data_IF_268843686799
#
_entry.id   IF_268843686799
#
_cell.length_a   1.000
_cell.length_b   1.000
_cell.length_c   1.000
_cell.angle_alpha   90.00
_cell.angle_beta   90.00
_cell.angle_gamma   90.00
#
_symmetry.space_group_name_H-M   'P 1'
#
loop_
_entity.id
_entity.type
_entity.pdbx_description
1 polymer ?
#
# COMPACT_ATOMS: atom_id res chain seq x y z
N UNK A 1 -27.04 -27.88 5.71
CA UNK A 1 -26.12 -27.03 5.48
C UNK A 1 -24.66 -27.60 5.15
N UNK A 2 -23.78 -27.11 4.00
CA UNK A 2 -23.29 -27.89 3.92
C UNK A 2 -21.34 -27.07 4.50
N UNK A 3 -20.56 -27.95 5.13
CA UNK A 3 -19.48 -27.71 5.71
C UNK A 3 -18.32 -27.11 4.73
N UNK A 4 -18.05 -25.67 5.38
CA UNK A 4 -17.01 -25.37 4.33
C UNK A 4 -15.86 -24.81 5.22
N UNK A 5 -14.63 -25.31 4.67
CA UNK A 5 -13.73 -25.20 5.14
C UNK A 5 -12.28 -24.25 4.41
N UNK A 6 -11.55 -23.66 4.75
CA UNK A 6 -10.68 -22.62 4.33
C UNK A 6 -9.57 -23.38 3.42
N UNK A 7 -9.38 -23.01 1.99
CA UNK A 7 -8.59 -23.43 1.21
C UNK A 7 -6.68 -23.26 1.41
N UNK A 8 -6.86 -22.42 2.03
CA UNK A 8 -5.23 -21.99 2.51
C UNK A 8 -4.91 -22.63 3.22
N UNK A 9 -3.15 -23.22 2.56
CA UNK A 9 -2.69 -24.29 3.24
C UNK A 9 -2.50 -24.02 4.69
N UNK A 10 -2.86 -24.85 5.66
CA UNK A 10 -2.24 -24.56 6.83
C UNK A 10 -3.31 -23.48 7.76
N UNK A 11 -4.76 -23.47 7.25
CA UNK A 11 -5.48 -23.02 7.86
C UNK A 11 -6.84 -23.78 7.92
N UNK A 12 -6.89 -23.74 9.28
CA UNK A 12 -7.71 -24.92 10.12
C UNK A 12 -9.29 -24.33 10.23
N UNK A 13 -9.55 -23.57 9.72
CA UNK A 13 -10.42 -22.77 9.90
C UNK A 13 -11.82 -23.73 8.97
N UNK A 14 -12.92 -23.90 9.87
CA UNK A 14 -14.23 -24.40 9.11
C UNK A 14 -15.14 -23.66 9.73
N UNK A 15 -16.31 -23.88 9.05
CA UNK A 15 -17.83 -23.20 9.44
C UNK A 15 -18.60 -23.78 10.29
N UNK A 16 -17.68 -24.70 11.35
CA UNK A 16 -17.99 -25.79 12.63
C UNK A 16 -17.28 -25.39 13.51
N UNK A 17 -15.53 -24.74 13.58
CA UNK A 17 -14.61 -24.55 14.83
C UNK A 17 -14.57 -22.83 14.42
N UNK A 18 -14.86 -22.04 13.76
CA UNK A 18 -14.69 -20.67 13.81
C UNK A 18 -15.81 -19.47 13.36
N UNK A 19 -16.37 -18.74 14.07
CA UNK A 19 -16.71 -17.61 13.46
C UNK A 19 -16.59 -16.96 12.12
N UNK A 20 -15.82 -17.22 11.64
CA UNK A 20 -15.31 -16.56 10.23
C UNK A 20 -15.84 -16.26 8.79
N UNK A 21 -16.08 -15.25 8.68
CA UNK A 21 -16.93 -15.16 6.94
C UNK A 21 -16.23 -16.49 6.22
N UNK A 22 -16.82 -17.09 5.27
CA UNK A 22 -15.95 -17.57 4.17
C UNK A 22 -16.44 -17.12 2.93
N UNK A 23 -15.62 -16.74 2.39
CA UNK A 23 -15.50 -16.13 1.08
C UNK A 23 -15.14 -17.08 -0.27
N UNK A 24 -16.05 -17.09 -1.21
CA UNK A 24 -16.08 -17.48 -2.70
C UNK A 24 -15.13 -16.94 -3.18
N UNK A 25 -14.56 -17.86 -4.27
CA UNK A 25 -13.57 -17.22 -5.40
C UNK A 25 -14.74 -16.22 -6.62
N UNK A 26 -14.38 -15.13 -6.67
CA UNK A 26 -15.32 -14.64 -7.87
C UNK A 26 -15.30 -15.15 -8.86
N UNK A 27 -16.69 -15.12 -9.55
CA UNK A 27 -16.56 -15.72 -10.74
C UNK A 27 -17.21 -14.53 -11.54
N UNK A 28 -17.85 -13.44 -11.34
CA UNK A 28 -18.40 -12.89 -12.18
C UNK A 28 -17.54 -12.14 -13.42
N UNK A 29 -17.50 -12.00 -14.80
CA UNK A 29 -16.57 -11.60 -15.52
C UNK A 29 -15.57 -10.36 -15.28
N UNK A 30 -16.61 -9.36 -14.59
CA UNK A 30 -15.83 -7.99 -14.34
C UNK A 30 -15.22 -8.09 -12.87
N UNK A 31 -15.21 -8.94 -12.37
CA UNK A 31 -14.26 -9.47 -11.16
C UNK A 31 -13.44 -10.71 -11.36
N UNK A 32 -13.12 -11.04 -12.58
CA UNK A 32 -11.55 -12.21 -12.87
C UNK A 32 -10.36 -11.66 -12.61
N UNK A 33 -10.16 -9.98 -12.57
CA UNK A 33 -8.97 -9.61 -11.89
C UNK A 33 -8.74 -9.85 -10.80
N UNK A 34 -9.75 -10.01 -9.16
CA UNK A 34 -9.74 -9.96 -8.35
C UNK A 34 -9.58 -11.45 -8.16
N UNK A 35 -10.19 -12.44 -8.92
CA UNK A 35 -10.27 -14.20 -9.01
C UNK A 35 -8.95 -14.41 -9.07
N UNK A 36 -7.97 -13.96 -10.20
CA UNK A 36 -6.52 -13.84 -10.60
C UNK A 36 -5.50 -13.63 -9.38
N UNK A 37 -5.85 -12.16 -8.46
CA UNK A 37 -5.01 -11.95 -7.09
C UNK A 37 -5.29 -12.81 -6.35
N UNK A 38 -6.49 -13.21 -6.02
CA UNK A 38 -7.24 -14.33 -4.73
C UNK A 38 -5.99 -15.59 -5.52
N UNK A 39 -5.95 -16.15 -6.69
CA UNK A 39 -5.56 -17.46 -6.79
C UNK A 39 -3.75 -17.32 -6.84
N UNK A 40 -3.71 -15.92 -7.13
CA UNK A 40 -1.62 -16.11 -7.34
C UNK A 40 -1.38 -15.46 -5.50
N UNK A 41 -2.37 -15.13 -4.64
CA UNK A 41 -1.99 -14.80 -3.13
C UNK A 41 -2.20 -15.88 -2.58
N UNK A 42 -2.92 -17.25 -3.28
CA UNK A 42 -3.05 -18.41 -2.14
C UNK A 42 -1.99 -19.20 -2.69
N UNK A 43 -1.62 -19.17 -4.11
CA UNK A 43 0.20 -19.82 -4.19
C UNK A 43 0.32 -20.93 -3.69
N UNK A 44 -0.51 -22.13 -4.19
CA UNK A 44 -1.01 -23.53 -3.39
C UNK A 44 -0.55 -24.26 -4.58
N UNK A 45 0.19 -25.32 -4.05
CA UNK A 45 1.15 -26.44 -5.19
C UNK A 45 -0.12 -27.55 -5.07
N UNK A 46 -0.43 -28.56 -5.74
CA UNK A 46 -0.96 -29.65 -4.98
C UNK A 46 0.21 -30.63 -5.20
N UNK A 47 0.29 -32.07 -4.89
CA UNK A 47 1.13 -32.86 -4.66
C UNK A 47 2.14 -33.45 -5.65
N UNK A 48 1.19 -33.32 -6.67
CA UNK A 48 2.17 -33.88 -7.99
C UNK A 48 3.14 -32.35 -8.48
N UNK A 49 3.07 -31.27 -7.74
CA UNK A 49 3.76 -30.20 -8.33
C UNK A 49 2.82 -29.46 -9.08
N UNK A 50 2.37 -30.09 -9.88
CA UNK A 50 1.40 -28.61 -10.59
C UNK A 50 0.51 -27.31 -9.61
N UNK A 51 0.33 -26.30 -10.83
CA UNK A 51 -0.13 -25.39 -10.03
C UNK A 51 -1.88 -25.36 -9.75
N UNK A 52 -2.42 -25.03 -8.24
CA UNK A 52 -3.61 -25.49 -7.82
C UNK A 52 -4.53 -24.53 -8.42
N UNK A 53 -5.56 -24.70 -8.58
CA UNK A 53 -6.54 -23.93 -9.12
C UNK A 53 -7.91 -24.03 -8.42
N UNK A 54 -8.70 -23.02 -8.01
CA UNK A 54 -10.04 -23.14 -6.91
C UNK A 54 -11.50 -23.74 -7.90
N UNK A 55 -11.98 -24.74 -6.92
CA UNK A 55 -12.95 -25.49 -7.53
C UNK A 55 -14.53 -24.30 -6.79
N UNK A 56 -15.51 -24.64 -7.38
CA UNK A 56 -16.63 -23.66 -6.98
C UNK A 56 -16.47 -23.73 -5.71
N UNK A 57 -16.44 -24.84 -4.67
CA UNK A 57 -16.86 -25.08 -3.38
C UNK A 57 -15.69 -24.27 -2.50
N UNK A 58 -13.99 -24.09 -3.22
CA UNK A 58 -13.47 -23.50 -2.62
C UNK A 58 -13.87 -21.99 -2.02
N UNK A 59 -13.19 -21.82 -0.31
CA UNK A 59 -13.44 -20.92 -0.06
C UNK A 59 -12.00 -19.99 0.92
N UNK A 60 -12.12 -18.71 1.04
CA UNK A 60 -10.58 -18.21 2.41
C UNK A 60 -11.85 -17.28 3.54
N UNK A 61 -11.38 -17.70 4.49
CA UNK A 61 -11.95 -17.33 5.75
C UNK A 61 -11.74 -16.09 5.78
N UNK A 62 -12.25 -14.93 6.18
CA UNK A 62 -12.43 -13.98 6.78
C UNK A 62 -10.40 -13.39 7.25
N UNK A 63 -10.27 -14.10 8.36
CA UNK A 63 -9.07 -14.35 8.71
C UNK A 63 -7.61 -13.84 7.72
N UNK A 64 -7.82 -13.71 6.42
CA UNK A 64 -6.58 -13.72 5.81
C UNK A 64 -6.72 -12.38 4.94
N UNK A 65 -7.53 -11.39 5.63
CA UNK A 65 -8.01 -10.11 5.13
C UNK A 65 -7.45 -9.25 6.60
N UNK A 66 -7.44 -7.82 6.23
CA UNK A 66 -7.08 -6.88 7.57
C UNK A 66 -8.34 -6.56 7.91
N UNK A 67 -8.68 -6.95 9.11
CA UNK A 67 -10.28 -6.88 9.89
C UNK A 67 -11.20 -7.36 9.55
N UNK A 68 -10.99 -8.73 8.93
CA UNK A 68 -11.71 -9.70 8.54
C UNK A 68 -12.40 -9.69 7.71
N UNK A 69 -12.59 -8.87 6.60
CA UNK A 69 -13.37 -7.94 5.58
C UNK A 69 -13.05 -7.99 4.17
N UNK A 70 -13.51 -8.86 3.19
CA UNK A 70 -12.58 -8.73 1.54
C UNK A 70 -13.36 -7.31 1.59
N UNK A 71 -12.74 -6.81 0.38
CA UNK A 71 -13.46 -5.21 -0.43
C UNK A 71 -13.45 -5.68 -1.91
N UNK A 72 -14.26 -4.99 -2.64
CA UNK A 72 -14.36 -5.36 -3.84
C UNK A 72 -13.34 -4.06 -4.93
N UNK A 73 -12.94 -3.32 -4.31
CA UNK A 73 -12.52 -1.86 -4.65
C UNK A 73 -10.99 -2.51 -4.98
N UNK A 74 -10.62 -2.35 -6.16
CA UNK A 74 -9.06 -2.69 -6.39
C UNK A 74 -7.91 -2.23 -5.65
N UNK A 75 -8.04 -0.73 -5.14
CA UNK A 75 -7.31 0.35 -4.56
C UNK A 75 -7.47 -0.67 -3.02
N UNK A 76 -8.37 -1.50 -2.14
CA UNK A 76 -8.09 -1.51 -1.17
C UNK A 76 -6.97 -2.41 -1.08
N UNK A 77 -6.51 -2.21 0.37
CA UNK A 77 -5.46 -3.50 0.94
C UNK A 77 -6.27 -4.87 1.01
N UNK A 78 -7.51 -4.88 1.25
CA UNK A 78 -8.22 -5.91 1.64
C UNK A 78 -8.95 -6.60 -0.03
N UNK A 79 -8.69 -6.13 -1.32
CA UNK A 79 -8.96 -6.41 -2.55
C UNK A 79 -8.70 -7.93 -2.77
N UNK A 80 -7.52 -8.68 -2.30
CA UNK A 80 -7.12 -9.91 -2.55
C UNK A 80 -6.87 -10.29 -0.40
N UNK A 81 -6.24 -11.52 -0.68
CA UNK A 81 -6.37 -12.03 1.03
C UNK A 81 -4.60 -11.66 0.91
N UNK A 82 -4.35 -11.17 1.64
CA UNK A 82 -2.90 -10.52 2.61
C UNK A 82 -2.14 -11.52 3.56
N UNK A 83 -2.83 -11.67 4.76
CA UNK A 83 -2.74 -12.56 5.99
C UNK A 83 -2.46 -14.65 5.38
N UNK A 84 -1.27 -14.50 5.89
CA UNK A 84 -0.98 -15.87 5.20
C UNK A 84 -0.57 -16.63 6.79
N UNK A 85 -0.60 -18.39 7.04
CA UNK A 85 0.48 -18.63 7.85
C UNK A 85 2.07 -19.18 7.26
N UNK A 86 2.92 -19.66 8.64
CA UNK A 86 4.26 -19.34 8.20
C UNK A 86 4.72 -20.12 7.23
N UNK A 87 3.34 -20.93 6.89
CA UNK A 87 4.00 -22.33 5.54
C UNK A 87 4.60 -20.99 4.27
N UNK A 88 4.05 -19.85 3.82
CA UNK A 88 4.04 -19.34 2.85
C UNK A 88 5.03 -18.46 2.85
N UNK A 89 5.66 -18.51 3.89
CA UNK A 89 7.27 -17.88 4.03
C UNK A 89 7.34 -16.17 3.65
N UNK A 90 6.25 -15.55 4.19
CA UNK A 90 5.39 -14.14 3.91
C UNK A 90 5.84 -13.48 5.10
N UNK A 91 6.12 -12.13 4.87
CA UNK A 91 6.49 -11.45 6.19
C UNK A 91 5.05 -11.16 6.83
N UNK A 92 4.94 -10.90 8.08
CA UNK A 92 3.68 -11.37 9.16
C UNK A 92 3.28 -9.18 7.99
N UNK A 93 2.24 -9.67 8.31
CA UNK A 93 1.15 -8.15 7.67
C UNK A 93 1.21 -7.18 9.28
N UNK A 94 1.89 -6.06 9.20
CA UNK A 94 1.40 -5.14 10.38
C UNK A 94 0.13 -3.96 9.49
N UNK A 95 -0.96 -4.41 9.89
CA UNK A 95 -2.22 -3.82 9.72
C UNK A 95 -2.00 -2.32 9.63
N UNK A 96 -1.58 -1.83 10.88
CA UNK A 96 -1.40 0.24 11.29
C UNK A 96 -0.89 0.23 10.06
N UNK A 97 0.15 0.09 9.97
CA UNK A 97 1.25 0.06 8.31
C UNK A 97 0.54 0.26 7.14
N UNK A 98 -0.01 -1.22 6.60
CA UNK A 98 -1.20 -1.26 5.47
C UNK A 98 -2.18 0.09 5.23
N UNK A 99 -2.81 0.12 6.55
CA UNK A 99 -3.73 1.07 6.57
C UNK A 99 -3.57 2.45 6.69
N UNK A 100 -2.47 2.73 6.67
CA UNK A 100 -1.91 4.27 6.87
C UNK A 100 -1.43 4.67 5.20
N UNK A 101 -0.87 3.26 5.04
CA UNK A 101 -0.02 3.42 3.53
C UNK A 101 -1.17 3.73 2.56
N UNK A 102 -2.31 3.05 2.59
CA UNK A 102 -3.62 3.00 2.06
C UNK A 102 -4.42 4.16 1.84
N UNK A 103 -4.45 5.11 3.30
CA UNK A 103 -4.99 5.93 3.78
C UNK A 103 -4.03 7.27 3.11
N UNK A 104 -3.05 7.30 2.89
CA UNK A 104 -2.39 8.64 2.68
C UNK A 104 -2.31 8.00 0.80
N UNK A 105 -2.10 7.27 -0.30
CA UNK A 105 -2.88 6.66 -1.44
C UNK A 105 -4.31 7.41 -1.61
N UNK A 106 -5.31 7.36 -0.83
CA UNK A 106 -6.39 7.59 -1.19
C UNK A 106 -6.32 9.34 -0.78
N UNK A 107 -5.58 9.82 0.26
CA UNK A 107 -5.60 11.38 0.12
C UNK A 107 -4.88 11.92 -1.00
N UNK A 108 -4.24 11.62 -1.77
CA UNK A 108 -3.34 12.01 -2.85
C UNK A 108 -4.10 11.75 -3.91
N UNK A 109 -5.36 11.03 -4.07
CA UNK A 109 -6.03 10.66 -5.01
C UNK A 109 -7.13 11.73 -5.01
N UNK A 110 -8.01 12.25 -3.44
CA UNK A 110 -8.65 13.19 -3.11
C UNK A 110 -8.49 14.78 -3.62
N UNK A 111 -7.17 14.75 -3.24
CA UNK A 111 -6.27 16.18 -3.56
C UNK A 111 -5.90 16.41 -5.08
N UNK A 112 -5.57 15.13 -5.93
CA UNK A 112 -5.18 15.61 -7.71
C UNK A 112 -7.02 15.16 -8.49
N UNK A 113 -7.87 15.13 -7.71
CA UNK A 113 -9.32 15.07 -7.92
C UNK A 113 -9.68 16.82 -8.05
N UNK A 114 -9.38 17.29 -6.96
CA UNK A 114 -10.17 18.63 -6.12
C UNK A 114 -9.26 19.17 -7.41
N UNK A 115 -7.69 19.23 -7.59
CA UNK A 115 -7.47 19.97 -8.86
C UNK A 115 -7.74 20.21 -9.61
N UNK A 116 -8.44 19.38 -10.24
CA UNK A 116 -8.45 18.64 -11.71
C UNK A 116 -9.94 19.15 -11.84
N UNK A 117 -10.78 19.64 -11.35
CA UNK A 117 -12.16 19.42 -10.98
C UNK A 117 -12.20 21.58 -11.07
N UNK A 118 -11.12 22.28 -10.81
CA UNK A 118 -10.66 23.31 -11.38
C UNK A 118 -10.02 23.80 -12.06
N UNK A 119 -11.22 24.18 -13.40
CA UNK A 119 -10.72 24.40 -15.05
C UNK A 119 -9.68 26.04 -14.67
N UNK A 120 -8.88 25.83 -15.24
CA UNK A 120 -8.13 27.09 -15.81
C UNK A 120 -8.76 28.58 -16.59
N UNK A 121 -9.76 29.07 -15.80
CA UNK A 121 -10.65 29.91 -16.65
C UNK A 121 -10.30 31.57 -15.34
N UNK A 122 -9.00 31.75 -14.79
CA UNK A 122 -8.83 32.96 -14.96
C UNK A 122 -7.53 33.47 -14.87
N UNK A 123 -6.70 33.95 -15.63
CA UNK A 123 -5.31 34.43 -15.97
C UNK A 123 -4.97 35.03 -17.01
N UNK A 124 -5.70 35.54 -17.37
CA UNK A 124 -6.04 36.53 -19.05
C UNK A 124 -5.66 37.81 -18.58
N UNK A 125 -4.57 38.32 -18.03
CA UNK A 125 -3.84 39.58 -18.13
C UNK A 125 -2.59 39.83 -18.07
N UNK A 126 -1.69 39.03 -19.20
CA UNK A 126 -1.00 39.51 -19.34
C UNK A 126 -0.84 41.14 -19.67
N UNK A 127 0.66 41.52 -18.65
CA UNK A 127 1.27 42.99 -18.95
C UNK A 127 2.99 42.75 -20.22
N UNK A 128 2.77 42.10 -20.85
CA UNK A 128 3.91 42.61 -22.04
C UNK A 128 4.19 43.98 -21.68
N UNK A 129 5.46 44.65 -21.04
CA UNK A 129 7.24 44.76 -21.40
C UNK A 129 7.95 45.36 -20.15
N UNK A 130 9.56 45.44 -19.80
CA UNK A 130 10.49 44.35 -20.55
C UNK A 130 11.39 44.93 -19.14
N UNK A 131 12.01 44.67 -18.49
CA UNK A 131 12.92 44.77 -17.67
C UNK A 131 14.76 43.80 -17.56
N UNK A 132 15.64 44.61 -17.69
CA UNK A 132 17.00 43.04 -18.29
C UNK A 132 17.35 42.24 -16.87
N UNK A 133 17.19 41.16 -17.03
CA UNK A 133 17.86 40.26 -15.74
C UNK A 133 18.93 40.10 -15.76
N UNK A 134 20.06 40.82 -14.88
CA UNK A 134 20.83 41.18 -14.84
C UNK A 134 21.36 39.84 -13.45
N UNK A 135 22.73 39.54 -13.55
CA UNK A 135 22.82 38.41 -12.76
C UNK A 135 22.40 37.54 -12.02
N UNK A 136 22.98 36.08 -12.16
CA UNK A 136 22.37 34.93 -11.48
C UNK A 136 23.56 34.79 -10.13
N UNK A 137 23.76 35.41 -9.24
CA UNK A 137 24.52 34.98 -8.18
C UNK A 137 24.46 32.92 -7.21
N UNK A 138 25.47 32.16 -7.89
CA UNK A 138 25.68 30.85 -7.73
C UNK A 138 26.62 31.17 -6.38
N UNK A 139 26.21 30.83 -5.15
CA UNK A 139 26.74 31.15 -4.09
C UNK A 139 27.23 29.71 -4.07
N UNK A 140 28.62 29.50 -4.29
CA UNK A 140 29.46 28.26 -3.81
C UNK A 140 29.97 28.62 -2.43
N UNK A 141 29.81 27.52 -1.57
CA UNK A 141 30.96 27.55 -0.85
C UNK A 141 30.44 27.58 0.78
N UNK A 142 30.28 26.78 1.71
CA UNK A 142 30.40 27.00 2.95
C UNK A 142 31.57 27.46 3.97
N UNK A 143 31.27 28.20 4.81
CA UNK A 143 32.73 29.35 5.33
C UNK A 143 33.46 28.37 6.25
N UNK A 144 35.05 28.68 5.70
CA UNK A 144 35.68 28.19 6.50
C UNK A 144 37.20 29.02 6.63
N UNK A 145 37.18 30.30 6.93
CA UNK A 145 38.10 30.72 7.36
C UNK A 145 37.74 31.75 8.66
N UNK A 146 38.86 31.22 9.14
CA UNK A 146 39.12 30.69 10.94
C UNK A 146 40.01 32.70 10.92
N UNK A 147 39.75 33.50 11.51
CA UNK A 147 41.31 34.10 11.73
C UNK A 147 40.98 35.24 13.14
N UNK A 148 41.13 34.50 14.52
CA UNK A 148 42.12 35.54 15.63
C UNK A 148 41.14 36.75 16.59
N UNK A 149 40.58 36.50 17.64
CA UNK A 149 41.02 37.58 18.61
C UNK A 149 41.80 36.64 19.44
N UNK A 150 42.90 38.00 20.07
CA UNK A 150 43.70 37.75 20.70
C UNK A 150 43.62 37.67 22.54
N UNK A 151 44.24 36.47 23.03
CA UNK A 151 45.52 36.92 24.50
C UNK A 151 44.55 37.43 25.39
N UNK A 152 44.39 36.48 26.53
CA UNK A 152 44.97 36.97 28.15
C UNK A 152 45.23 35.86 28.64
N UNK A 153 47.00 35.14 29.15
CA UNK A 153 47.26 35.50 30.31
C UNK A 153 46.52 34.61 31.54
N UNK A 154 47.33 33.53 32.11
CA UNK A 154 48.32 33.57 32.92
C UNK A 154 47.75 32.80 34.15
N UNK A 155 48.65 31.68 34.49
CA UNK A 155 49.42 31.00 35.38
C UNK A 155 49.78 31.18 36.56
N UNK A 156 49.69 29.94 37.09
CA UNK A 156 50.21 29.59 38.59
C UNK A 156 49.07 29.04 39.39
N UNK A 157 49.19 27.97 40.21
CA UNK A 157 50.56 27.25 40.71
C UNK A 157 49.70 25.77 40.56
#
# INVERSE_FOLDING_TARGET
>A
MGHQSCCVVDCKNTSRNSNCKFYKFPVAKWKLNQRKKWITAVKRQNIDGSLWSPKPMDVICSEHFIGGEKSDVESSPNYAPTIFPSVYRRRKVNESTVLSRHKRFMDRRIIKKSTAEIDPVMNIIEPLKDEPRSGRPSTSNNDDIKLAIRQDSSQTC
#
